data_IF_556676093495
#
_entry.id   IF_556676093495
#
_cell.length_a   1.000
_cell.length_b   1.000
_cell.length_c   1.000
_cell.angle_alpha   90.00
_cell.angle_beta   90.00
_cell.angle_gamma   90.00
#
_symmetry.space_group_name_H-M   'P 1'
#
loop_
_entity.id
_entity.type
_entity.pdbx_description
1 polymer ?
#
# COMPACT_ATOMS: atom_id res chain seq x y z
N UNK A 1 104.26 -11.09 -13.23
CA UNK A 1 103.31 -10.25 -13.30
C UNK A 1 102.39 -10.39 -12.66
N UNK A 2 101.82 -9.44 -11.50
CA UNK A 2 101.16 -9.42 -10.37
C UNK A 2 99.76 -9.84 -10.38
N UNK A 3 99.25 -10.36 -9.22
CA UNK A 3 97.83 -10.63 -9.21
C UNK A 3 97.02 -9.65 -8.28
N UNK A 4 95.95 -9.43 -8.58
CA UNK A 4 95.13 -8.69 -8.11
C UNK A 4 93.93 -8.81 -7.99
N UNK A 5 93.52 -9.29 -6.45
CA UNK A 5 92.50 -10.11 -5.77
C UNK A 5 91.22 -8.41 -5.98
N UNK A 6 89.96 -8.77 -6.12
CA UNK A 6 88.81 -8.12 -5.52
C UNK A 6 88.03 -8.76 -5.10
N UNK A 7 87.54 -8.01 -3.26
CA UNK A 7 86.89 -8.68 -2.50
C UNK A 7 85.21 -8.73 -2.80
N UNK A 8 84.31 -10.14 -2.52
CA UNK A 8 82.84 -9.59 -2.54
C UNK A 8 82.57 -8.71 -1.54
N UNK A 9 81.84 -8.13 -1.41
CA UNK A 9 81.10 -7.13 -0.59
C UNK A 9 80.10 -7.60 -0.09
N UNK A 10 79.42 -8.72 0.65
CA UNK A 10 78.19 -8.98 1.63
C UNK A 10 77.42 -8.11 1.87
N UNK A 11 76.23 -7.67 1.32
CA UNK A 11 75.30 -6.44 1.96
C UNK A 11 73.95 -7.76 2.75
N UNK A 12 74.46 -7.13 3.49
CA UNK A 12 72.89 -7.54 5.00
C UNK A 12 71.80 -6.64 4.50
N UNK A 13 71.00 -7.14 3.95
CA UNK A 13 69.49 -6.25 4.21
C UNK A 13 68.89 -6.84 5.75
N UNK A 14 68.72 -5.94 6.43
CA UNK A 14 67.99 -5.90 7.56
C UNK A 14 66.49 -5.65 6.83
N UNK A 15 65.67 -6.50 7.46
CA UNK A 15 64.10 -6.58 7.30
C UNK A 15 64.05 -5.94 8.54
N UNK A 16 62.93 -4.45 8.24
CA UNK A 16 62.49 -3.85 9.22
C UNK A 16 60.86 -4.50 9.30
N UNK A 17 60.85 -5.14 10.27
CA UNK A 17 58.84 -5.61 10.60
C UNK A 17 58.18 -4.48 11.00
N UNK A 18 57.62 -3.63 10.09
CA UNK A 18 56.27 -2.63 10.05
C UNK A 18 54.61 -3.27 10.67
N UNK A 19 54.73 -3.06 11.51
CA UNK A 19 53.83 -3.92 12.01
C UNK A 19 52.33 -2.85 11.28
N UNK A 20 51.35 -3.72 10.67
CA UNK A 20 50.16 -3.45 9.91
C UNK A 20 49.29 -2.20 10.63
N UNK A 21 48.56 -1.43 11.16
CA UNK A 21 47.57 -0.45 11.63
C UNK A 21 46.50 -1.78 11.51
N UNK A 22 46.17 -2.42 12.81
CA UNK A 22 44.94 -3.58 13.02
C UNK A 22 43.35 -2.72 13.04
N UNK A 23 42.83 -2.71 11.57
CA UNK A 23 41.73 -1.68 11.95
C UNK A 23 40.87 -2.49 11.97
N UNK A 24 40.04 -1.80 12.97
CA UNK A 24 39.03 -2.26 14.16
C UNK A 24 37.60 -2.33 13.33
N UNK A 25 37.60 -3.68 12.99
CA UNK A 25 36.28 -3.72 12.26
C UNK A 25 35.19 -2.93 12.88
N UNK A 26 34.54 -1.39 12.14
CA UNK A 26 33.33 -0.81 12.32
C UNK A 26 32.06 -2.04 12.72
N UNK A 27 31.97 -2.67 13.75
CA UNK A 27 30.97 -3.30 13.66
C UNK A 27 29.67 -2.78 13.34
N UNK A 28 28.81 -3.63 11.88
CA UNK A 28 27.59 -3.19 11.65
C UNK A 28 26.81 -1.84 12.18
N UNK A 29 26.66 -0.54 12.66
CA UNK A 29 25.84 0.19 13.31
C UNK A 29 24.27 -1.02 13.30
N UNK A 30 23.42 -1.27 13.95
CA UNK A 30 22.48 -1.58 14.31
C UNK A 30 21.35 -0.62 13.66
N UNK A 31 20.87 -0.79 12.48
CA UNK A 31 20.24 0.06 12.35
C UNK A 31 19.06 -0.01 13.63
N UNK A 32 18.45 1.36 14.20
CA UNK A 32 17.66 1.29 15.31
C UNK A 32 16.39 1.22 14.49
N UNK A 33 15.63 0.16 15.33
CA UNK A 33 14.12 -0.68 14.74
C UNK A 33 13.11 0.78 14.47
N UNK A 34 12.38 0.43 13.44
CA UNK A 34 11.68 1.35 13.42
C UNK A 34 10.58 0.96 14.72
N UNK A 35 9.80 1.87 15.04
CA UNK A 35 8.94 1.97 16.11
C UNK A 35 7.61 1.08 16.31
N UNK A 36 7.35 0.36 16.91
CA UNK A 36 5.87 -0.37 16.61
C UNK A 36 4.73 -0.02 16.70
N UNK A 37 4.94 1.28 17.28
CA UNK A 37 3.50 2.30 17.08
C UNK A 37 4.10 3.75 16.74
N UNK A 38 3.46 4.43 16.05
CA UNK A 38 3.70 5.46 15.35
C UNK A 38 2.52 6.46 15.73
N UNK A 39 2.36 7.16 16.64
CA UNK A 39 1.11 8.35 16.64
C UNK A 39 1.56 9.63 16.21
N UNK A 40 0.47 10.04 15.59
CA UNK A 40 0.10 11.40 14.70
C UNK A 40 -0.95 11.90 14.88
N UNK A 41 -1.18 13.52 14.42
CA UNK A 41 -1.90 14.15 14.21
C UNK A 41 -1.60 15.14 13.19
N UNK A 42 -3.04 15.27 12.27
CA UNK A 42 -3.10 15.87 10.90
C UNK A 42 -4.39 16.93 10.89
N UNK A 43 -3.96 17.90 10.17
CA UNK A 43 -5.40 18.34 10.07
C UNK A 43 -6.05 18.40 8.81
N UNK A 44 -5.31 17.56 7.78
CA UNK A 44 -6.25 16.49 6.91
C UNK A 44 -6.85 15.74 7.36
N UNK A 45 -7.31 14.95 8.21
CA UNK A 45 -7.76 14.50 8.91
C UNK A 45 -8.30 13.05 8.30
N UNK A 46 -8.48 12.13 9.13
CA UNK A 46 -9.13 10.31 8.60
C UNK A 46 -7.66 10.03 7.23
N UNK A 47 -6.95 9.73 7.30
CA UNK A 47 -5.86 8.99 6.91
C UNK A 47 -6.58 7.76 6.74
N UNK A 48 -6.78 7.15 5.00
CA UNK A 48 -7.41 5.65 4.85
C UNK A 48 -6.45 5.07 4.37
N UNK A 49 -5.81 5.14 3.24
CA UNK A 49 -4.35 4.21 2.75
C UNK A 49 -3.56 4.68 2.70
N UNK A 50 -2.58 4.38 3.19
CA UNK A 50 -0.53 3.92 3.56
C UNK A 50 0.12 3.14 2.67
N UNK A 51 1.42 3.60 2.46
CA UNK A 51 2.42 2.70 1.66
C UNK A 51 3.83 3.43 2.10
N UNK A 52 4.52 2.64 1.89
CA UNK A 52 6.13 2.55 2.38
C UNK A 52 7.01 3.57 0.98
N UNK A 53 7.22 5.02 1.53
CA UNK A 53 8.39 5.14 0.59
C UNK A 53 9.80 4.30 0.68
N UNK A 54 10.64 3.85 0.00
CA UNK A 54 11.77 3.28 0.26
C UNK A 54 12.88 4.82 0.51
N UNK A 55 12.75 5.36 0.04
CA UNK A 55 13.53 6.40 -0.68
C UNK A 55 13.81 7.56 0.21
N UNK A 56 12.21 7.48 1.35
CA UNK A 56 12.61 8.32 2.26
C UNK A 56 12.43 8.27 3.64
N UNK A 57 12.57 6.61 3.70
CA UNK A 57 12.44 5.74 4.90
C UNK A 57 10.80 6.12 5.28
N UNK A 58 9.79 6.23 4.99
CA UNK A 58 8.47 7.49 5.50
C UNK A 58 7.53 6.38 5.31
N UNK A 59 6.44 6.52 5.68
CA UNK A 59 5.32 6.25 5.02
C UNK A 59 4.30 7.47 4.18
N UNK A 60 3.96 7.00 3.03
CA UNK A 60 2.96 8.10 2.60
C UNK A 60 1.47 7.80 2.88
N UNK A 61 0.56 8.48 3.83
CA UNK A 61 -1.09 8.60 3.83
C UNK A 61 -1.89 9.41 3.28
N UNK A 62 -2.82 9.09 2.96
CA UNK A 62 -3.93 9.78 2.20
C UNK A 62 -5.00 10.74 3.07
N UNK A 63 -5.89 11.24 2.80
CA UNK A 63 -6.80 11.87 3.38
C UNK A 63 -8.38 11.79 2.62
N UNK A 64 -9.49 11.48 3.78
CA UNK A 64 -10.64 11.36 3.30
C UNK A 64 -10.97 12.07 3.38
N UNK A 65 -10.79 13.50 4.14
CA UNK A 65 -11.51 15.06 4.03
C UNK A 65 -10.90 15.49 3.75
N UNK A 66 -9.72 15.90 2.91
CA UNK A 66 -9.31 17.60 2.60
C UNK A 66 -8.63 16.66 1.13
N UNK A 67 -8.28 15.79 0.78
CA UNK A 67 -7.05 14.39 -0.67
C UNK A 67 -5.97 14.78 -0.39
N UNK A 68 -5.42 15.40 0.80
CA UNK A 68 -3.95 15.28 0.77
C UNK A 68 -3.24 14.26 1.27
N UNK A 69 -2.34 14.43 0.50
CA UNK A 69 -1.07 13.18 0.58
C UNK A 69 0.29 13.99 1.52
N UNK A 70 0.33 13.40 2.42
CA UNK A 70 1.55 13.35 3.14
C UNK A 70 2.38 12.50 3.76
N UNK A 71 3.46 12.76 3.78
CA UNK A 71 4.79 11.63 4.19
C UNK A 71 5.04 11.99 5.95
N UNK A 72 4.94 10.81 6.40
CA UNK A 72 5.05 10.67 7.86
C UNK A 72 6.22 9.58 8.23
N UNK A 73 7.07 10.33 8.75
CA UNK A 73 8.30 9.48 9.90
C UNK A 73 8.18 8.96 11.01
N UNK A 74 9.04 8.80 11.27
CA UNK A 74 9.31 8.06 12.92
C UNK A 74 8.64 9.07 13.70
N UNK A 75 8.75 9.84 13.85
CA UNK A 75 8.21 10.97 14.26
C UNK A 75 6.58 11.15 14.90
N UNK A 76 6.06 10.73 13.59
CA UNK A 76 4.56 10.18 13.55
C UNK A 76 4.21 11.94 12.88
N UNK A 77 4.88 13.08 12.44
CA UNK A 77 4.32 14.45 11.77
C UNK A 77 4.22 14.28 10.05
N UNK A 78 3.46 14.45 9.50
CA UNK A 78 2.83 15.14 8.62
C UNK A 78 3.91 16.12 8.23
N UNK A 79 4.43 15.91 6.44
CA UNK A 79 4.66 16.94 6.11
C UNK A 79 4.15 16.35 4.53
N UNK A 80 4.12 17.59 3.60
CA UNK A 80 3.12 17.70 2.31
C UNK A 80 3.98 16.58 1.23
N UNK A 81 3.29 16.31 0.68
CA UNK A 81 3.65 15.58 -0.46
C UNK A 81 2.81 15.89 -1.71
N UNK A 82 1.69 15.82 -1.42
CA UNK A 82 0.74 16.19 -3.02
C UNK A 82 -0.54 16.38 -2.52
N UNK A 83 -1.40 16.69 -3.59
CA UNK A 83 -2.69 17.14 -3.03
C UNK A 83 -3.54 16.26 -4.45
N UNK A 84 -4.68 15.14 -3.92
CA UNK A 84 -5.42 14.79 -5.38
C UNK A 84 -5.88 15.63 -6.18
N UNK A 85 -6.50 15.86 -7.51
CA UNK A 85 -7.33 16.48 -7.99
C UNK A 85 -8.90 15.72 -7.80
N UNK A 86 -8.82 15.19 -6.81
CA UNK A 86 -10.40 14.65 -6.37
C UNK A 86 -10.55 15.17 -4.90
N UNK A 87 -11.93 14.68 -4.46
CA UNK A 87 -12.05 15.32 -3.24
C UNK A 87 -11.42 14.64 -2.07
N UNK A 88 -11.51 13.03 -2.01
CA UNK A 88 -10.64 12.38 -0.95
C UNK A 88 -9.75 11.39 -1.94
N UNK A 89 -8.93 10.83 -0.97
CA UNK A 89 -8.00 9.84 -1.60
C UNK A 89 -8.02 8.60 -0.54
N UNK A 90 -8.41 7.57 -1.33
CA UNK A 90 -8.06 6.46 -0.57
C UNK A 90 -7.36 5.33 -0.77
N UNK A 91 -6.53 4.39 -1.47
CA UNK A 91 -5.15 3.76 -1.49
C UNK A 91 -4.40 4.28 -2.57
N UNK A 92 -3.48 4.08 -1.43
CA UNK A 92 -2.38 4.32 -2.11
C UNK A 92 -1.07 3.06 -2.53
N UNK A 93 -0.42 3.66 -3.73
CA UNK A 93 0.42 2.31 -3.89
C UNK A 93 1.88 3.27 -4.30
N UNK A 94 3.33 2.66 -3.80
CA UNK A 94 4.52 3.40 -4.23
C UNK A 94 5.27 2.43 -5.38
N UNK A 95 5.34 2.30 -6.55
CA UNK A 95 6.14 1.96 -7.81
C UNK A 95 7.23 2.31 -7.38
N UNK A 96 8.27 2.28 -6.54
CA UNK A 96 9.45 2.90 -6.91
C UNK A 96 10.53 2.43 -7.56
N UNK A 97 10.77 1.57 -8.36
CA UNK A 97 11.51 1.21 -9.45
C UNK A 97 11.03 1.83 -10.69
N UNK A 98 9.58 2.96 -10.60
CA UNK A 98 9.51 3.36 -11.64
C UNK A 98 9.14 5.06 -11.49
N UNK A 99 9.77 5.15 -10.33
CA UNK A 99 9.68 6.33 -9.43
C UNK A 99 8.32 7.11 -9.75
N UNK A 100 7.12 6.45 -9.20
CA UNK A 100 6.04 7.02 -9.11
C UNK A 100 5.15 6.44 -7.72
N UNK A 101 3.99 7.64 -7.57
CA UNK A 101 3.21 6.92 -6.66
C UNK A 101 1.90 6.77 -7.61
N UNK A 102 1.02 6.01 -6.95
CA UNK A 102 -0.30 6.35 -7.28
C UNK A 102 -1.32 5.98 -6.88
N UNK A 103 -2.10 6.60 -6.41
CA UNK A 103 -3.12 7.11 -5.50
C UNK A 103 -4.79 7.28 -6.04
N UNK A 104 -5.99 5.96 -5.50
CA UNK A 104 -6.86 6.03 -6.06
C UNK A 104 -7.67 7.80 -5.09
N UNK A 105 -8.33 8.30 -5.77
CA UNK A 105 -9.06 9.46 -5.93
C UNK A 105 -10.78 9.25 -6.13
N UNK A 106 -11.44 9.81 -4.82
CA UNK A 106 -12.88 9.78 -5.46
C UNK A 106 -13.58 10.83 -4.47
N UNK A 107 -14.69 10.98 -4.49
CA UNK A 107 -15.96 12.00 -3.66
C UNK A 107 -17.23 10.46 -3.89
N UNK A 108 -17.00 10.16 -2.40
CA UNK A 108 -18.33 9.14 -1.80
C UNK A 108 -19.00 9.96 -0.52
N UNK A 109 -18.40 11.22 0.01
CA UNK A 109 -19.50 11.86 0.81
C UNK A 109 -18.94 12.60 1.97
N UNK A 110 -17.75 12.04 1.83
CA UNK A 110 -17.20 12.38 3.37
C UNK A 110 -16.25 13.22 3.40
N UNK A 111 -15.79 13.86 2.21
CA UNK A 111 -14.66 14.63 2.12
C UNK A 111 -15.40 16.40 2.62
N UNK A 112 -14.46 17.27 3.01
CA UNK A 112 -15.03 18.29 3.35
C UNK A 112 -15.48 19.17 1.67
N UNK A 113 -15.25 18.73 0.60
CA UNK A 113 -15.35 19.70 -0.53
C UNK A 113 -15.90 18.73 -1.53
N UNK A 114 -17.04 17.78 -0.78
CA UNK A 114 -18.23 17.24 -1.64
C UNK A 114 -19.25 18.08 -1.59
N UNK A 115 -19.79 17.98 -3.41
CA UNK A 115 -20.94 18.75 -3.52
C UNK A 115 -21.81 17.95 -4.72
N UNK A 116 -22.62 18.03 -4.86
CA UNK A 116 -23.60 17.30 -5.95
C UNK A 116 -22.28 17.39 -7.24
N UNK A 117 -22.00 17.71 -7.44
CA UNK A 117 -21.16 18.38 -8.97
C UNK A 117 -20.30 16.73 -8.80
N UNK A 118 -19.62 16.51 -7.57
CA UNK A 118 -18.52 15.44 -7.32
C UNK A 118 -18.57 13.76 -6.83
N UNK A 119 -19.87 14.35 -6.05
CA UNK A 119 -20.89 13.00 -5.08
C UNK A 119 -21.06 12.25 -6.28
N UNK A 120 -20.19 10.80 -5.86
CA UNK A 120 -20.15 9.41 -7.04
C UNK A 120 -19.60 9.75 -8.37
N UNK A 121 -19.24 10.92 -8.86
CA UNK A 121 -19.08 11.36 -10.20
C UNK A 121 -17.28 11.51 -10.26
N UNK A 122 -16.85 11.74 -9.00
CA UNK A 122 -15.25 12.31 -9.48
C UNK A 122 -14.87 10.75 -8.94
N UNK A 123 -14.11 10.19 -9.47
CA UNK A 123 -13.19 8.56 -9.01
C UNK A 123 -12.22 8.95 -10.53
N UNK A 124 -11.29 8.27 -9.65
CA UNK A 124 -9.83 7.96 -10.72
C UNK A 124 -8.49 7.69 -10.01
N UNK A 125 -7.36 7.97 -10.86
CA UNK A 125 -5.73 7.38 -10.36
C UNK A 125 -5.22 8.73 -10.72
N UNK A 126 -4.42 9.41 -9.36
CA UNK A 126 -3.84 10.00 -9.80
C UNK A 126 -2.03 9.76 -9.25
N UNK A 127 -0.89 10.04 -10.74
CA UNK A 127 0.33 9.30 -10.79
C UNK A 127 0.69 10.59 -10.35
N UNK A 128 2.18 10.61 -9.16
CA UNK A 128 3.13 11.50 -8.70
C UNK A 128 3.98 11.17 -9.36
N UNK A 129 5.04 12.18 -9.23
CA UNK A 129 6.79 11.67 -9.46
C UNK A 129 7.17 11.40 -7.53
N UNK A 130 7.47 10.08 -7.60
CA UNK A 130 7.78 9.64 -6.28
C UNK A 130 8.70 10.72 -5.40
N UNK A 131 9.78 11.46 -5.99
CA UNK A 131 11.19 12.08 -5.67
C UNK A 131 10.58 13.22 -5.60
N UNK A 132 10.01 14.67 -6.56
CA UNK A 132 8.97 15.60 -6.52
C UNK A 132 7.82 16.00 -5.59
N UNK A 133 7.24 14.55 -5.64
CA UNK A 133 5.43 15.21 -4.97
C UNK A 133 4.66 15.13 -6.42
N UNK A 134 5.74 15.82 -7.20
CA UNK A 134 4.30 16.31 -8.52
C UNK A 134 3.44 15.44 -8.85
N UNK A 135 2.16 15.68 -9.41
CA UNK A 135 1.28 15.92 -10.52
C UNK A 135 1.50 15.27 -11.78
N UNK A 136 1.83 13.94 -12.67
CA UNK A 136 2.14 13.58 -13.51
C UNK A 136 1.01 13.47 -14.77
N UNK A 137 0.01 12.69 -13.64
CA UNK A 137 -1.10 12.38 -14.76
C UNK A 137 -1.96 12.16 -13.84
N UNK A 138 -3.36 12.42 -14.22
CA UNK A 138 -4.26 11.92 -13.67
C UNK A 138 -4.86 11.28 -14.95
N UNK A 139 -5.69 9.63 -14.40
CA UNK A 139 -6.69 8.84 -14.99
C UNK A 139 -8.00 9.06 -14.73
N UNK A 140 -9.12 9.54 -15.58
CA UNK A 140 -9.99 9.70 -14.86
C UNK A 140 -10.71 8.07 -15.18
N UNK A 141 -11.54 7.36 -14.27
CA UNK A 141 -12.37 5.92 -14.44
C UNK A 141 -14.04 6.50 -14.70
N UNK A 142 -14.48 7.68 -14.40
CA UNK A 142 -15.92 7.76 -14.74
C UNK A 142 -16.03 8.48 -16.22
N UNK A 143 -16.28 7.47 -17.20
CA UNK A 143 -15.84 8.22 -18.35
C UNK A 143 -17.35 7.29 -19.45
N UNK A 144 -17.93 7.63 -20.36
CA UNK A 144 -19.06 7.34 -20.68
C UNK A 144 -18.47 5.72 -21.54
N UNK A 145 -17.10 5.39 -22.10
CA UNK A 145 -16.06 4.55 -22.39
C UNK A 145 -16.16 3.57 -21.31
N UNK A 146 -16.15 3.39 -19.82
CA UNK A 146 -15.75 2.78 -19.21
C UNK A 146 -17.04 2.67 -17.90
N UNK A 147 -17.72 3.64 -17.77
CA UNK A 147 -19.29 3.24 -17.70
C UNK A 147 -20.28 4.20 -18.33
N UNK A 148 -20.41 2.99 -19.23
CA UNK A 148 -21.51 3.85 -20.59
C UNK A 148 -23.46 3.24 -19.69
N UNK A 149 -23.75 2.35 -18.28
CA UNK A 149 -24.64 2.99 -18.32
C UNK A 149 -25.01 4.73 -17.67
N UNK A 150 -23.66 4.98 -17.11
CA UNK A 150 -23.77 6.23 -15.93
C UNK A 150 -23.81 5.43 -14.80
N UNK A 151 -23.79 5.79 -13.53
CA UNK A 151 -24.42 5.43 -12.29
C UNK A 151 -23.01 6.21 -11.45
N UNK A 152 -23.00 5.67 -10.30
CA UNK A 152 -22.10 5.60 -9.07
C UNK A 152 -20.32 5.20 -9.20
N UNK A 153 -19.87 5.69 -8.96
CA UNK A 153 -18.65 5.77 -9.49
C UNK A 153 -17.73 6.37 -8.02
N UNK A 154 -16.74 5.08 -7.21
CA UNK A 154 -16.25 5.20 -6.31
C UNK A 154 -14.90 4.94 -6.51
N UNK A 155 -14.09 4.67 -6.56
CA UNK A 155 -12.62 4.02 -6.33
C UNK A 155 -12.25 3.71 -5.13
N UNK A 156 -11.79 2.45 -4.64
CA UNK A 156 -10.96 2.40 -3.26
C UNK A 156 -9.41 2.19 -3.12
N UNK A 157 -8.94 0.85 -3.51
CA UNK A 157 -7.72 0.68 -3.47
C UNK A 157 -7.45 0.06 -4.81
N UNK A 158 -5.96 0.44 -5.21
CA UNK A 158 -4.98 -0.73 -6.07
C UNK A 158 -3.67 -1.19 -5.84
N UNK A 159 -3.70 -1.77 -6.79
CA UNK A 159 -2.74 -3.24 -6.87
C UNK A 159 -1.60 -2.72 -8.31
N UNK A 160 -0.53 -3.30 -8.26
CA UNK A 160 0.39 -2.71 -9.60
C UNK A 160 1.07 -4.41 -9.82
N UNK A 161 1.23 -4.49 -10.86
CA UNK A 161 1.93 -5.66 -11.50
C UNK A 161 3.28 -5.60 -11.62
N UNK A 162 4.16 -6.58 -12.59
CA UNK A 162 5.49 -6.46 -12.30
C UNK A 162 5.88 -5.24 -13.59
N UNK A 163 5.02 -5.33 -14.25
CA UNK A 163 5.04 -4.53 -15.64
C UNK A 163 4.83 -2.97 -15.17
N UNK A 164 3.84 -2.80 -14.39
CA UNK A 164 3.62 -1.53 -13.98
C UNK A 164 2.26 -1.12 -14.60
N UNK A 165 1.13 -1.88 -14.99
CA UNK A 165 -0.19 -2.11 -14.92
C UNK A 165 -0.94 -1.40 -13.47
N UNK A 166 -1.74 -1.11 -13.73
CA UNK A 166 -2.47 -0.75 -12.25
C UNK A 166 -3.78 -1.25 -12.20
N UNK A 167 -4.49 -1.99 -11.41
CA UNK A 167 -5.48 -2.73 -11.11
C UNK A 167 -6.46 -2.00 -10.17
N UNK A 168 -7.45 -1.60 -10.15
CA UNK A 168 -8.39 -0.51 -9.37
C UNK A 168 -9.55 -0.96 -8.79
N UNK A 169 -10.04 -1.61 -7.54
CA UNK A 169 -10.98 -1.46 -7.34
C UNK A 169 -12.27 -0.30 -7.52
N UNK A 170 -13.56 -0.57 -7.76
CA UNK A 170 -14.72 0.43 -7.30
C UNK A 170 -16.24 0.02 -7.13
N UNK A 171 -15.44 -0.18 -5.42
CA UNK A 171 -17.13 -0.62 -4.94
C UNK A 171 -18.34 -0.05 -4.87
N UNK A 172 -18.30 1.05 -5.91
CA UNK A 172 -19.30 1.94 -6.11
C UNK A 172 -20.37 1.54 -7.71
N UNK A 173 -19.25 0.90 -8.31
CA UNK A 173 -19.70 0.45 -9.67
C UNK A 173 -19.38 -0.90 -10.15
N UNK A 174 -19.46 -1.64 -9.22
CA UNK A 174 -19.06 -3.06 -8.80
C UNK A 174 -17.99 -4.04 -9.67
N UNK A 175 -16.97 -3.10 -9.94
CA UNK A 175 -15.86 -2.96 -11.40
C UNK A 175 -14.55 -3.05 -10.83
N UNK A 176 -13.35 -3.70 -11.12
CA UNK A 176 -12.50 -3.78 -11.31
C UNK A 176 -11.61 -3.50 -12.60
N UNK A 177 -10.94 -1.95 -12.65
CA UNK A 177 -10.24 -1.46 -13.92
C UNK A 177 -9.00 -2.05 -14.25
N UNK A 178 -8.16 -1.84 -15.04
CA UNK A 178 -6.88 -2.15 -15.55
C UNK A 178 -6.38 -0.79 -16.05
N UNK A 179 -5.55 -0.12 -15.53
CA UNK A 179 -4.84 1.13 -15.80
C UNK A 179 -3.33 0.24 -16.46
N UNK A 180 -3.20 0.65 -17.64
CA UNK A 180 -1.37 0.50 -18.71
C UNK A 180 -0.51 1.44 -18.15
N UNK A 181 0.66 1.81 -18.44
CA UNK A 181 1.73 2.54 -17.39
C UNK A 181 2.07 3.33 -18.61
N UNK A 182 0.66 3.54 -19.70
CA UNK A 182 0.37 5.24 -20.88
C UNK A 182 -0.64 5.55 -20.27
N UNK A 183 -1.20 5.02 -18.82
CA UNK A 183 -2.89 5.53 -18.57
C UNK A 183 -3.95 5.19 -19.14
N UNK A 184 -3.70 4.45 -20.30
CA UNK A 184 -4.57 3.91 -20.80
C UNK A 184 -5.60 2.89 -19.73
N UNK A 185 -6.66 3.42 -19.82
CA UNK A 185 -7.96 2.21 -18.83
C UNK A 185 -8.52 1.29 -19.44
N UNK A 186 -9.10 0.61 -19.17
CA UNK A 186 -10.40 -0.89 -19.62
C UNK A 186 -10.88 -1.27 -18.19
N UNK A 187 -12.01 -1.37 -18.21
CA UNK A 187 -12.73 -2.68 -17.33
C UNK A 187 -12.05 -3.85 -17.90
N UNK A 188 -11.59 -4.59 -16.33
CA UNK A 188 -10.94 -5.89 -16.12
C UNK A 188 -12.14 -6.88 -16.29
N UNK A 189 -13.30 -6.52 -14.83
CA UNK A 189 -14.12 -7.19 -14.30
C UNK A 189 -14.87 -6.73 -13.93
N UNK A 190 -16.24 -6.75 -15.00
CA UNK A 190 -17.71 -6.69 -14.00
C UNK A 190 -18.29 -8.09 -14.10
N UNK A 191 -19.01 -8.35 -12.45
CA UNK A 191 -19.21 -9.48 -12.30
C UNK A 191 -20.50 -9.69 -11.07
N UNK A 192 -21.94 -10.14 -11.34
CA UNK A 192 -22.56 -10.07 -10.11
C UNK A 192 -22.14 -10.38 -8.92
N UNK A 193 -21.01 -11.57 -8.96
CA UNK A 193 -20.59 -11.93 -7.69
C UNK A 193 -19.72 -10.16 -6.88
N UNK A 194 -19.22 -9.59 -7.91
CA UNK A 194 -18.81 -8.19 -7.10
C UNK A 194 -19.82 -7.19 -6.64
N UNK A 195 -21.21 -7.54 -7.04
CA UNK A 195 -22.41 -6.25 -6.74
C UNK A 195 -22.56 -6.04 -5.13
N UNK A 196 -22.57 -5.14 -4.80
CA UNK A 196 -22.89 -5.22 -3.19
C UNK A 196 -24.27 -4.25 -3.22
N UNK A 197 -24.99 -4.77 -1.95
CA UNK A 197 -25.92 -2.77 -1.62
C UNK A 197 -25.18 -2.12 -0.51
N UNK A 198 -24.13 -2.23 -0.09
CA UNK A 198 -23.11 -1.37 1.02
C UNK A 198 -21.64 -1.45 0.29
N UNK A 199 -20.91 -1.91 0.42
CA UNK A 199 -19.64 -1.79 -0.31
C UNK A 199 -18.99 -3.07 -0.40
N UNK A 200 -18.92 -3.15 -2.12
CA UNK A 200 -18.35 -4.52 -2.60
C UNK A 200 -16.88 -4.55 -2.94
N UNK A 201 -16.18 -5.12 -3.97
CA UNK A 201 -14.85 -4.77 -3.89
C UNK A 201 -14.15 -3.68 -3.21
N UNK A 202 -12.66 -4.01 -2.26
CA UNK A 202 -12.30 -3.05 -1.65
C UNK A 202 -11.20 -3.45 -1.94
N UNK A 203 -10.41 -3.75 -0.96
CA UNK A 203 -8.40 -4.09 -1.31
C UNK A 203 -8.70 -4.99 -2.00
N UNK A 204 -7.50 -4.70 -2.65
CA UNK A 204 -6.85 -5.56 -4.16
C UNK A 204 -5.37 -5.49 -3.72
N UNK A 205 -4.73 -6.44 -4.33
CA UNK A 205 -3.37 -6.85 -4.46
C UNK A 205 -2.58 -8.11 -5.54
N UNK A 206 -1.69 -7.61 -5.97
CA UNK A 206 -1.51 -8.57 -7.24
C UNK A 206 -0.19 -9.45 -6.69
N UNK A 207 -0.71 -10.94 -7.04
CA UNK A 207 0.55 -12.10 -6.53
C UNK A 207 1.82 -12.35 -8.26
N UNK A 208 2.52 -11.96 -7.72
CA UNK A 208 3.57 -12.35 -8.50
C UNK A 208 3.41 -13.92 -9.88
N UNK A 209 2.62 -14.73 -9.28
CA UNK A 209 2.14 -15.82 -10.39
C UNK A 209 0.99 -15.13 -11.06
N UNK A 210 0.84 -14.01 -11.71
CA UNK A 210 -0.21 -13.16 -12.49
C UNK A 210 -1.60 -13.23 -12.02
N UNK A 211 -1.83 -12.81 -11.13
CA UNK A 211 -3.13 -12.70 -10.43
C UNK A 211 -3.26 -12.17 -9.72
N UNK A 212 -4.96 -11.39 -9.31
CA UNK A 212 -5.31 -10.72 -8.29
C UNK A 212 -5.59 -11.37 -7.35
N UNK A 213 -6.07 -10.37 -6.19
CA UNK A 213 -6.72 -11.18 -4.92
C UNK A 213 -7.52 -9.71 -4.45
N UNK A 214 -8.89 -9.81 -4.46
CA UNK A 214 -9.20 -8.65 -4.08
C UNK A 214 -10.52 -9.54 -2.78
N UNK A 215 -10.58 -8.56 -1.98
CA UNK A 215 -11.94 -9.17 -0.90
C UNK A 215 -13.11 -7.93 -1.34
N UNK A 216 -14.33 -8.86 -1.23
CA UNK A 216 -15.55 -8.27 -0.80
C UNK A 216 -15.79 -7.88 0.21
N UNK A 217 -15.84 -6.11 0.51
CA UNK A 217 -16.09 -5.84 2.08
C UNK A 217 -16.89 -6.46 2.93
N UNK A 218 -18.38 -6.62 2.80
CA UNK A 218 -19.62 -6.72 3.08
C UNK A 218 -19.69 -8.47 3.05
N UNK A 219 -19.53 -9.52 2.43
CA UNK A 219 -19.28 -10.60 2.96
C UNK A 219 -18.10 -11.22 3.19
N UNK A 220 -17.53 -10.57 3.46
CA UNK A 220 -16.19 -10.78 3.44
C UNK A 220 -15.29 -12.05 2.05
N UNK A 221 -15.90 -12.13 1.57
CA UNK A 221 -15.29 -13.26 0.49
C UNK A 221 -14.25 -12.77 -0.52
N UNK A 222 -13.13 -13.65 -0.44
CA UNK A 222 -12.08 -13.42 -1.14
C UNK A 222 -12.21 -14.04 -2.27
N UNK A 223 -11.67 -13.03 -3.61
CA UNK A 223 -11.82 -13.45 -4.68
C UNK A 223 -10.30 -13.68 -5.61
N UNK A 224 -10.20 -14.31 -6.56
CA UNK A 224 -8.92 -14.46 -7.34
C UNK A 224 -9.44 -14.07 -8.88
N UNK A 225 -9.09 -13.40 -8.93
CA UNK A 225 -8.99 -12.90 -10.75
C UNK A 225 -7.91 -13.18 -11.69
N UNK A 226 -8.31 -13.49 -12.13
CA UNK A 226 -6.96 -13.66 -13.97
C UNK A 226 -6.31 -12.83 -14.11
N UNK A 227 -5.41 -12.48 -15.04
CA UNK A 227 -4.57 -11.08 -15.40
C UNK A 227 -5.97 -10.99 -16.88
N UNK A 228 -6.95 -11.88 -17.28
CA UNK A 228 -7.95 -11.21 -18.62
C UNK A 228 -9.22 -11.44 -18.13
N UNK A 229 -9.67 -11.46 -16.47
CA UNK A 229 -10.64 -11.14 -15.89
C UNK A 229 -11.71 -11.93 -15.54
N UNK A 230 -10.62 -13.21 -15.51
CA UNK A 230 -11.51 -14.61 -14.83
C UNK A 230 -11.71 -14.39 -13.32
N UNK A 231 -13.09 -14.02 -12.98
CA UNK A 231 -12.82 -14.27 -11.45
C UNK A 231 -13.66 -15.78 -11.00
N UNK A 232 -12.62 -16.29 -9.73
CA UNK A 232 -13.31 -17.11 -8.71
C UNK A 232 -12.84 -17.11 -7.59
N UNK A 233 -13.82 -18.09 -6.82
CA UNK A 233 -14.02 -17.77 -5.10
C UNK A 233 -12.21 -18.25 -4.29
N UNK A 234 -11.93 -17.82 -3.66
CA UNK A 234 -10.81 -18.27 -3.05
C UNK A 234 -11.91 -19.31 -1.72
N UNK A 235 -11.55 -20.40 -1.54
CA UNK A 235 -11.80 -21.12 -0.74
C UNK A 235 -11.44 -21.06 0.50
N UNK A 236 -12.55 -20.39 1.65
CA UNK A 236 -11.65 -19.98 3.31
C UNK A 236 -12.48 -20.77 4.23
N UNK A 237 -11.97 -20.94 5.06
CA UNK A 237 -12.00 -21.64 6.60
C UNK A 237 -13.61 -20.53 7.19
N UNK A 238 -13.22 -19.65 6.98
CA UNK A 238 -14.08 -18.30 7.67
C UNK A 238 -13.95 -17.15 6.68
N UNK A 239 -14.94 -16.11 6.52
CA UNK A 239 -15.15 -14.88 5.76
C UNK A 239 -14.40 -13.80 6.65
N UNK A 240 -14.12 -13.03 5.67
CA UNK A 240 -13.23 -11.70 6.06
C UNK A 240 -14.61 -10.71 6.07
N UNK A 241 -15.50 -10.71 6.71
CA UNK A 241 -16.08 -9.88 6.73
C UNK A 241 -15.49 -8.41 7.79
N UNK A 242 -16.21 -7.27 6.63
CA UNK A 242 -15.63 -5.57 7.05
C UNK A 242 -14.10 -6.06 6.51
N UNK A 243 -13.83 -6.65 5.47
CA UNK A 243 -12.47 -6.96 4.85
C UNK A 243 -12.08 -5.53 3.61
N UNK A 244 -11.19 -4.76 4.45
CA UNK A 244 -10.78 -3.42 3.93
C UNK A 244 -9.46 -3.69 3.23
N UNK A 245 -8.50 -3.42 3.33
CA UNK A 245 -7.03 -3.16 2.91
C UNK A 245 -6.66 -4.71 2.75
N UNK A 246 -5.92 -4.91 1.72
CA UNK A 246 -4.81 -6.30 1.28
C UNK A 246 -3.31 -5.65 1.49
N UNK A 247 -2.71 -6.61 1.72
CA UNK A 247 -1.59 -6.62 1.67
C UNK A 247 -0.54 -8.02 1.51
N UNK A 248 0.61 -8.42 0.03
CA UNK A 248 0.72 -9.72 -0.05
C UNK A 248 2.17 -9.39 0.69
N UNK A 249 3.00 -9.99 1.10
CA UNK A 249 4.33 -10.59 1.28
C UNK A 249 5.03 -10.95 0.48
N UNK A 250 6.63 -11.19 0.44
CA UNK A 250 7.46 -11.73 -0.51
C UNK A 250 7.69 -13.23 -0.46
N UNK A 251 6.94 -13.97 0.84
CA UNK A 251 7.01 -14.89 0.71
C UNK A 251 5.54 -15.69 0.37
N UNK A 252 4.64 -14.43 0.16
CA UNK A 252 3.23 -15.06 -0.83
C UNK A 252 2.21 -15.35 0.58
N UNK A 253 2.04 -14.72 1.79
CA UNK A 253 1.51 -14.29 2.60
C UNK A 253 0.33 -13.35 2.54
N UNK A 254 -0.79 -13.30 2.41
CA UNK A 254 -1.81 -12.18 2.33
C UNK A 254 -2.33 -11.74 4.00
N UNK A 255 -1.70 -10.57 4.03
CA UNK A 255 -2.66 -9.86 5.53
C UNK A 255 -3.78 -9.17 4.92
N UNK A 256 -4.93 -9.82 5.53
CA UNK A 256 -6.61 -9.38 5.45
C UNK A 256 -6.78 -7.99 6.56
N UNK A 257 -6.93 -6.66 6.71
CA UNK A 257 -7.23 -5.71 7.70
C UNK A 257 -8.74 -6.24 7.56
N UNK A 258 -9.27 -6.43 8.48
CA UNK A 258 -11.16 -6.47 8.61
C UNK A 258 -11.59 -5.40 9.42
N UNK A 259 -12.43 -4.61 9.49
CA UNK A 259 -12.86 -3.52 10.46
C UNK A 259 -14.68 -3.58 10.25
N UNK A 260 -15.31 -2.58 11.01
CA UNK A 260 -16.60 -2.59 11.44
C UNK A 260 -17.58 -1.45 10.68
N UNK A 261 -16.98 -0.45 9.70
CA UNK A 261 -16.73 0.46 9.97
C UNK A 261 -18.33 0.69 8.23
N UNK A 262 -18.92 -0.19 7.57
CA UNK A 262 -19.92 -0.44 6.57
C UNK A 262 -20.44 -1.65 6.74
N UNK A 263 -20.02 -2.46 8.15
CA UNK A 263 -20.34 -4.23 7.64
C UNK A 263 -20.02 -4.36 9.19
N UNK A 264 -21.01 -5.96 9.90
CA UNK A 264 -21.02 -6.44 10.90
C UNK A 264 -19.51 -7.27 11.12
N UNK A 265 -18.28 -6.74 10.98
CA UNK A 265 -16.89 -7.50 10.54
C UNK A 265 -16.77 -7.11 12.21
N UNK A 266 -15.00 -7.46 12.15
CA UNK A 266 -14.36 -6.97 13.69
C UNK A 266 -13.19 -6.63 13.25
N UNK A 267 -12.76 -5.91 14.26
CA UNK A 267 -10.91 -4.98 13.71
C UNK A 267 -9.77 -6.40 14.27
N UNK A 268 -9.59 -6.71 13.03
CA UNK A 268 -8.64 -7.69 13.40
C UNK A 268 -7.19 -7.50 12.04
N UNK A 269 -6.69 -8.00 11.63
CA UNK A 269 -5.12 -8.24 10.94
C UNK A 269 -5.33 -10.38 10.97
N UNK A 270 -5.69 -10.52 9.53
CA UNK A 270 -5.37 -11.89 9.34
C UNK A 270 -4.69 -12.17 8.49
N UNK A 271 -3.62 -13.56 9.03
CA UNK A 271 -2.27 -13.48 8.11
C UNK A 271 -3.07 -14.98 7.31
N UNK A 272 -3.37 -15.14 6.21
CA UNK A 272 -3.23 -15.91 5.48
C UNK A 272 -2.77 -16.76 4.49
N UNK A 273 -2.57 -17.40 4.61
CA UNK A 273 -1.52 -18.61 3.57
C UNK A 273 -2.31 -19.79 3.00
N UNK A 274 -1.49 -20.23 1.54
CA UNK A 274 -1.94 -21.17 0.37
C UNK A 274 -1.04 -21.69 -0.13
N UNK A 275 -1.16 -22.53 -0.51
CA UNK A 275 -0.15 -24.30 -1.12
C UNK A 275 -0.70 -24.57 -2.56
N UNK A 276 -2.28 -23.31 -2.63
CA UNK A 276 -2.77 -23.81 -4.45
C UNK A 276 -2.92 -22.51 -4.86
N UNK A 277 -2.20 -21.68 -4.95
CA UNK A 277 -2.33 -20.17 -5.51
C UNK A 277 -3.38 -19.46 -5.33
N UNK A 278 -3.84 -19.84 -3.87
CA UNK A 278 -5.19 -19.04 -3.14
C UNK A 278 -6.23 -19.41 -3.93
N UNK A 279 -5.76 -20.47 -4.85
CA UNK A 279 -7.87 -21.45 -4.64
C UNK A 279 -8.35 -21.78 -3.93
N UNK A 280 -7.21 -21.99 -2.92
CA UNK A 280 -7.76 -22.29 -1.14
C UNK A 280 -6.99 -21.28 -0.42
N UNK A 281 -6.94 -21.15 0.69
CA UNK A 281 -6.54 -20.82 2.13
C UNK A 281 -6.86 -20.75 3.08
N UNK A 282 -5.74 -20.89 4.07
CA UNK A 282 -6.02 -21.10 5.56
C UNK A 282 -5.60 -19.68 6.54
N UNK A 283 -6.23 -19.83 7.60
CA UNK A 283 -6.01 -18.58 8.57
C UNK A 283 -4.87 -19.17 9.48
N UNK A 284 -3.44 -18.60 8.82
CA UNK A 284 -2.08 -18.83 9.66
C UNK A 284 -2.09 -17.93 11.33
N UNK A 285 -2.42 -17.16 11.71
CA UNK A 285 -2.66 -16.21 12.85
C UNK A 285 -3.46 -14.72 12.61
N UNK A 286 -4.29 -14.82 13.69
CA UNK A 286 -5.34 -13.77 14.28
C UNK A 286 -4.58 -12.62 14.86
N UNK A 287 -4.30 -11.34 14.88
CA UNK A 287 -4.18 -10.24 15.67
C UNK A 287 -5.72 -9.45 16.08
N UNK A 288 -6.21 -9.68 17.09
CA UNK A 288 -7.05 -8.53 17.32
C UNK A 288 -6.66 -7.18 17.44
N UNK A 289 -7.03 -5.74 16.55
CA UNK A 289 -6.41 -4.94 16.29
C UNK A 289 -7.09 -4.13 17.24
N UNK A 290 -5.91 -3.44 18.05
CA UNK A 290 -6.16 -2.43 19.40
C UNK A 290 -6.78 -0.91 18.73
N UNK A 291 -6.58 -0.26 18.17
CA UNK A 291 -7.04 0.46 17.77
C UNK A 291 -8.32 0.86 17.07
N UNK A 292 -9.13 1.37 16.89
CA UNK A 292 -10.68 1.19 15.81
C UNK A 292 -10.23 2.05 14.65
N UNK A 293 -11.22 1.47 13.68
CA UNK A 293 -11.17 1.61 12.39
C UNK A 293 -9.83 0.98 11.88
N UNK A 294 -8.97 -0.02 11.70
CA UNK A 294 -7.89 -0.22 11.05
C UNK A 294 -8.61 -0.16 9.54
N UNK A 295 -7.87 0.52 8.16
CA UNK A 295 -8.34 0.20 6.77
C UNK A 295 -7.08 -0.56 6.06
N UNK A 296 -5.94 -0.46 6.33
CA UNK A 296 -4.83 -0.84 5.07
C UNK A 296 -3.58 -1.03 6.00
N UNK A 297 -2.83 -2.10 5.29
CA UNK A 297 -1.39 -2.25 5.65
C UNK A 297 -0.15 -1.81 4.52
N UNK A 298 1.09 -1.31 4.64
CA UNK A 298 2.14 -1.35 4.31
C UNK A 298 2.84 -2.03 4.95
N UNK A 299 3.53 -2.96 3.69
CA UNK A 299 4.54 -3.96 3.84
C UNK A 299 5.93 -2.83 3.95
N UNK A 300 7.06 -2.81 4.53
CA UNK A 300 8.11 -2.29 4.80
C UNK A 300 9.26 -3.14 5.42
N UNK A 301 10.10 -3.00 5.05
CA UNK A 301 11.66 -3.47 5.71
C UNK A 301 11.64 -3.89 6.84
N UNK A 302 10.68 -3.23 7.90
CA UNK A 302 10.57 -3.45 8.86
C UNK A 302 9.54 -4.11 9.85
N UNK A 303 8.69 -4.78 9.03
CA UNK A 303 7.18 -5.85 9.38
C UNK A 303 6.35 -4.96 8.37
N UNK A 304 5.42 -5.47 8.61
CA UNK A 304 3.89 -4.91 8.20
C UNK A 304 3.37 -4.01 8.78
N UNK A 305 2.97 -2.62 8.56
CA UNK A 305 2.22 -1.31 9.52
C UNK A 305 1.16 -1.49 8.84
N UNK A 306 -0.01 -1.16 9.90
CA UNK A 306 -1.03 -1.10 9.95
C UNK A 306 -1.82 0.41 9.93
N UNK A 307 -2.51 1.12 9.32
CA UNK A 307 -3.21 2.60 9.91
C UNK A 307 -4.91 2.11 10.04
N UNK A 308 -4.83 3.34 11.31
CA UNK A 308 -6.04 3.41 11.59
C UNK A 308 -6.11 5.20 11.88
N UNK A 309 -7.16 5.32 11.05
CA UNK A 309 -7.02 6.90 10.88
C UNK A 309 -8.53 7.52 10.97
N UNK A 310 -8.90 6.68 12.42
CA UNK A 310 -10.04 7.13 13.20
C UNK A 310 -11.56 7.84 12.27
N UNK A 311 -11.66 6.90 11.36
CA UNK A 311 -12.93 6.93 11.02
C UNK A 311 -13.96 6.59 11.30
N UNK A 312 -13.99 5.71 12.00
CA UNK A 312 -15.04 5.42 12.83
C UNK A 312 -15.68 7.00 13.64
N UNK A 313 -14.75 7.26 13.77
CA UNK A 313 -14.99 9.08 15.04
C UNK A 313 -15.78 9.54 13.88
N UNK A 314 -15.54 9.46 12.27
CA UNK A 314 -16.11 10.46 11.30
C UNK A 314 -17.85 10.25 10.80
N UNK A 315 -17.83 8.30 11.00
CA UNK A 315 -18.44 8.06 10.74
C UNK A 315 -19.89 7.94 12.31
N UNK A 316 -19.37 8.16 13.17
CA UNK A 316 -20.38 8.42 14.22
C UNK A 316 -20.53 9.59 14.63
N UNK A 317 -20.40 10.37 13.55
CA UNK A 317 -20.40 11.98 13.34
C UNK A 317 -19.42 12.85 14.45
N UNK A 318 -18.76 12.50 14.89
CA UNK A 318 -17.46 12.88 15.40
C UNK A 318 -16.55 13.73 14.97
N UNK A 319 -15.41 14.15 15.54
CA UNK A 319 -13.63 14.64 14.63
C UNK A 319 -12.72 14.12 15.45
N UNK A 320 -12.15 13.55 14.60
CA UNK A 320 -10.81 13.31 14.65
C UNK A 320 -9.65 14.20 14.01
N UNK A 321 -8.54 14.34 14.61
CA UNK A 321 -7.03 14.53 13.41
C UNK A 321 -5.97 13.67 13.96
N UNK A 322 -6.07 12.50 14.98
CA UNK A 322 -5.45 11.62 15.72
C UNK A 322 -5.42 10.84 14.27
N UNK A 323 -4.26 9.87 14.01
CA UNK A 323 -3.68 8.76 13.44
C UNK A 323 -2.75 7.46 14.17
N UNK A 324 -3.00 6.70 13.47
CA UNK A 324 -1.97 5.57 14.39
C UNK A 324 -1.37 4.65 13.44
N UNK A 325 -0.17 4.89 12.65
CA UNK A 325 0.68 3.44 12.16
C UNK A 325 1.26 2.19 13.51
N UNK A 326 0.47 1.07 13.18
CA UNK A 326 1.34 0.26 14.62
C UNK A 326 1.81 -1.04 13.42
N UNK A 327 2.94 -1.63 14.13
CA UNK A 327 3.20 -2.76 13.11
C UNK A 327 2.19 -3.88 13.79
N UNK A 328 2.00 -4.67 12.95
CA UNK A 328 1.96 -6.41 13.02
C UNK A 328 2.75 -7.41 13.71
N UNK A 329 2.71 -7.89 14.75
CA UNK A 329 3.18 -8.50 15.65
C UNK A 329 3.53 -9.96 15.44
#
# INVERSE_FOLDING_TARGET
MRFRALAAMLVVLAASSAALPVTAAVSPAVRPAYPVQIDGRTADRYPEGIAWDPTRHAFLIGSLATGRISSVGRDGVPHPFGVAPGVSTFGLHVDAVRNRVLVTYADIGNGERTSEATLYKQSGVAIYNLRSGRLERKVDLNTPRLNPAGGRHGVNDLAIDAVGNAYVTDPASDAIYRITPSGAASVLVRDERLQSDTIGPNGIVWNPAGYLLTVRYDTGTLFRISSRGELSTTGLTSALVGGDGLALTRDGRLIAITNKLGAAGIEQATVLTSRDNYRTAQVRSVEPWPVSGPTTAAITPYGVYVLSGRIDVLLGGGSSDQFTIRRLV
#
